data_IF_505000270905
#
_entry.id   IF_505000270905
#
_cell.length_a   1.000
_cell.length_b   1.000
_cell.length_c   1.000
_cell.angle_alpha   90.00
_cell.angle_beta   90.00
_cell.angle_gamma   90.00
#
_symmetry.space_group_name_H-M   'P 1'
#
loop_
_entity.id
_entity.type
_entity.pdbx_description
1 polymer ?
#
# COMPACT_ATOMS: atom_id res chain seq x y z
N UNK A 1 2.40 -11.92 -15.53
CA UNK A 1 2.32 -11.49 -14.28
C UNK A 1 0.57 -11.20 -13.44
N UNK A 2 0.80 -12.35 -12.69
CA UNK A 2 -0.55 -12.70 -12.24
C UNK A 2 -1.27 -11.19 -11.35
N UNK A 3 -2.41 -10.65 -11.82
CA UNK A 3 -3.25 -9.89 -11.35
C UNK A 3 -3.94 -10.23 -10.12
N UNK A 4 -4.02 -8.95 -9.47
CA UNK A 4 -4.96 -9.58 -8.01
C UNK A 4 -5.96 -8.03 -7.90
N UNK A 5 -7.19 -8.51 -8.68
CA UNK A 5 -8.01 -7.22 -8.79
C UNK A 5 -9.56 -7.80 -8.80
N UNK A 6 -9.28 -8.99 -7.69
CA UNK A 6 -10.58 -9.69 -7.78
C UNK A 6 -11.67 -9.39 -6.77
N UNK A 7 -10.86 -8.44 -5.26
CA UNK A 7 -11.48 -8.39 -4.33
C UNK A 7 -12.34 -7.21 -4.22
N UNK A 8 -13.21 -6.27 -5.30
CA UNK A 8 -13.26 -5.17 -5.23
C UNK A 8 -14.64 -4.56 -3.73
N UNK A 9 -14.77 -5.91 -3.63
CA UNK A 9 -15.65 -5.43 -1.98
C UNK A 9 -15.73 -6.51 -1.51
N UNK A 10 -16.01 -5.93 0.32
CA UNK A 10 -16.13 -7.08 0.86
C UNK A 10 -16.25 -8.31 1.23
N UNK A 11 -17.69 -8.78 0.22
CA UNK A 11 -18.48 -10.08 0.22
C UNK A 11 -17.70 -10.77 -0.78
N UNK A 12 -16.85 -10.06 -1.76
CA UNK A 12 -15.73 -10.73 -2.47
C UNK A 12 -14.58 -11.52 -1.98
N UNK A 13 -14.41 -10.57 -1.25
CA UNK A 13 -12.50 -10.93 -0.14
C UNK A 13 -12.86 -12.15 0.63
N UNK A 14 -14.23 -11.79 1.46
CA UNK A 14 -14.94 -12.65 2.66
C UNK A 14 -15.45 -14.41 2.14
N UNK A 15 -15.92 -14.24 0.67
CA UNK A 15 -15.62 -15.26 0.16
C UNK A 15 -14.90 -16.09 -0.11
N UNK A 16 -13.37 -15.40 -1.21
CA UNK A 16 -12.19 -16.20 -0.70
C UNK A 16 -11.59 -16.21 0.59
N UNK A 17 -11.36 -15.55 1.36
CA UNK A 17 -11.17 -16.03 2.72
C UNK A 17 -11.36 -17.25 3.28
N UNK A 18 -12.71 -17.36 3.20
CA UNK A 18 -13.50 -18.62 3.29
C UNK A 18 -13.24 -19.95 3.49
N UNK A 19 -12.56 -20.12 2.13
CA UNK A 19 -11.92 -21.04 1.58
C UNK A 19 -10.08 -21.05 2.28
N UNK A 20 -10.02 -20.07 2.72
CA UNK A 20 -8.28 -20.16 3.01
C UNK A 20 -7.92 -20.21 4.42
N UNK A 21 -9.36 -19.56 5.32
CA UNK A 21 -9.12 -19.40 6.85
C UNK A 21 -10.50 -20.07 7.92
N UNK A 22 -10.02 -20.02 8.83
CA UNK A 22 -11.19 -20.67 9.62
C UNK A 22 -11.98 -19.24 9.53
N UNK A 23 -13.87 -19.39 10.07
CA UNK A 23 -14.58 -18.49 10.17
C UNK A 23 -14.12 -17.27 11.28
N UNK A 24 -13.45 -17.53 12.57
CA UNK A 24 -13.19 -16.29 13.69
C UNK A 24 -11.85 -15.56 12.92
N UNK A 25 -11.20 -16.27 12.09
CA UNK A 25 -10.26 -15.05 11.52
C UNK A 25 -10.35 -14.22 10.15
N UNK A 26 -10.99 -14.46 9.35
CA UNK A 26 -12.38 -14.19 8.53
C UNK A 26 -12.69 -12.90 9.21
N UNK A 27 -13.65 -13.48 10.14
CA UNK A 27 -14.43 -12.28 10.45
C UNK A 27 -13.81 -11.39 11.65
N UNK A 28 -12.02 -11.60 11.86
CA UNK A 28 -11.46 -10.65 12.03
C UNK A 28 -10.91 -9.36 11.46
N UNK A 29 -10.55 -10.21 10.04
CA UNK A 29 -9.99 -9.27 9.08
C UNK A 29 -11.50 -8.70 8.92
N UNK A 30 -12.39 -8.68 8.55
CA UNK A 30 -13.61 -8.37 8.47
C UNK A 30 -14.04 -6.83 9.24
N UNK A 31 -13.51 -7.13 10.68
CA UNK A 31 -13.65 -6.00 11.42
C UNK A 31 -12.71 -4.77 11.08
N UNK A 32 -11.46 -5.32 10.79
CA UNK A 32 -10.40 -4.82 9.81
C UNK A 32 -10.70 -3.68 8.69
N UNK A 33 -11.49 -4.57 7.69
CA UNK A 33 -11.87 -3.96 6.49
C UNK A 33 -13.09 -3.06 7.11
N UNK A 34 -13.93 -3.25 7.86
CA UNK A 34 -14.54 -2.06 8.44
C UNK A 34 -14.31 -0.86 8.78
N UNK A 35 -13.40 -1.16 9.53
CA UNK A 35 -12.86 0.11 10.51
C UNK A 35 -11.73 0.53 9.33
N UNK A 36 -11.28 0.28 8.55
CA UNK A 36 -10.37 0.91 7.44
C UNK A 36 -11.36 1.51 6.17
N UNK A 37 -12.70 1.01 5.78
CA UNK A 37 -13.06 1.73 5.31
C UNK A 37 -14.30 2.94 5.87
N UNK A 38 -14.44 2.93 7.07
CA UNK A 38 -14.55 4.32 7.98
C UNK A 38 -14.33 4.99 8.17
N UNK A 39 -12.47 4.80 8.29
CA UNK A 39 -11.49 6.40 8.40
C UNK A 39 -11.38 6.55 6.84
N UNK A 40 -11.36 5.81 5.83
CA UNK A 40 -10.82 6.57 4.55
C UNK A 40 -12.25 7.36 4.12
N UNK A 41 -13.31 6.47 4.50
CA UNK A 41 -14.42 6.83 3.96
C UNK A 41 -14.73 7.63 2.60
N UNK A 42 -15.30 8.47 1.80
CA UNK A 42 -14.88 8.39 0.49
C UNK A 42 -13.65 8.72 -0.37
N UNK A 43 -12.55 8.46 0.74
CA UNK A 43 -11.59 8.84 -0.34
C UNK A 43 -11.71 8.02 -1.44
N UNK A 44 -10.84 7.99 -2.76
CA UNK A 44 -10.89 8.20 -3.88
C UNK A 44 -9.23 7.42 -4.36
N UNK A 45 -8.83 6.66 -5.50
CA UNK A 45 -7.97 6.27 -5.99
C UNK A 45 -7.60 7.27 -7.33
N UNK A 46 -6.43 7.71 -7.79
CA UNK A 46 -6.47 8.35 -8.69
C UNK A 46 -6.65 7.76 -10.21
N UNK A 47 -7.27 6.50 -9.96
CA UNK A 47 -8.81 6.13 -11.10
C UNK A 47 -9.76 6.71 -10.91
N UNK A 48 -10.18 7.14 -9.89
CA UNK A 48 -11.50 7.41 -9.13
C UNK A 48 -12.18 5.69 -8.82
N UNK A 49 -11.56 4.94 -8.78
CA UNK A 49 -12.06 4.16 -7.58
C UNK A 49 -12.13 4.25 -6.31
N UNK A 50 -13.02 3.53 -5.38
CA UNK A 50 -12.90 3.78 -3.48
C UNK A 50 -11.78 3.43 -3.45
N UNK A 51 -11.07 3.90 -2.46
CA UNK A 51 -9.64 3.85 -2.00
C UNK A 51 -10.07 2.10 -1.14
N UNK A 52 -10.64 1.73 -0.40
CA UNK A 52 -11.03 0.31 0.02
C UNK A 52 -10.65 -0.77 -0.85
N UNK A 53 -10.98 -0.59 -2.34
CA UNK A 53 -10.13 -1.32 -3.20
C UNK A 53 -8.76 -1.74 -3.41
N UNK A 54 -7.95 -0.75 -3.13
CA UNK A 54 -6.32 -0.83 -2.67
C UNK A 54 -6.17 -2.00 -1.64
N UNK A 55 -6.87 -1.68 -0.79
CA UNK A 55 -6.69 -2.18 0.69
C UNK A 55 -7.13 -3.50 0.55
N UNK A 56 -8.32 -4.06 -0.29
CA UNK A 56 -8.63 -5.16 -0.61
C UNK A 56 -7.60 -6.22 -1.85
N UNK A 57 -6.96 -5.45 -2.83
CA UNK A 57 -5.78 -5.43 -3.26
C UNK A 57 -4.48 -5.98 -2.82
N UNK A 58 -4.43 -5.60 -1.47
CA UNK A 58 -3.32 -6.15 -0.79
C UNK A 58 -3.58 -6.92 -0.08
N UNK A 59 -4.57 -7.14 0.47
CA UNK A 59 -5.23 -8.41 1.36
C UNK A 59 -5.17 -9.77 0.60
N UNK A 60 -6.03 -9.48 -0.67
CA UNK A 60 -5.60 -10.08 -1.70
C UNK A 60 -4.58 -10.73 -2.57
N UNK A 61 -3.43 -9.80 -2.09
CA UNK A 61 -1.85 -10.31 -2.78
C UNK A 61 -1.00 -11.41 -1.80
N UNK A 62 -1.56 -10.59 -0.42
CA UNK A 62 -1.39 -11.52 0.65
C UNK A 62 -1.91 -12.89 0.89
N UNK A 63 -3.03 -13.15 0.90
CA UNK A 63 -4.13 -14.29 1.06
C UNK A 63 -3.57 -15.27 0.17
N UNK A 64 -4.20 -14.97 -1.40
CA UNK A 64 -4.19 -15.82 -2.25
C UNK A 64 -3.01 -16.01 -3.30
N UNK A 65 -2.36 -14.90 -2.80
CA UNK A 65 -0.71 -14.85 -3.66
C UNK A 65 0.33 -15.45 -3.14
N UNK A 66 0.48 -14.92 -1.76
CA UNK A 66 2.11 -15.41 -0.82
C UNK A 66 1.42 -16.61 -0.04
N UNK A 67 -0.01 -16.95 0.51
CA UNK A 67 -0.52 -17.65 0.74
C UNK A 67 -0.47 -17.76 2.34
N UNK A 68 -0.59 -16.05 2.63
CA UNK A 68 -0.73 -15.60 3.85
C UNK A 68 -2.03 -16.41 4.46
N UNK A 69 -2.06 -16.80 6.13
CA UNK A 69 -3.26 -17.11 6.77
C UNK A 69 -2.82 -16.94 8.17
N UNK A 70 -1.76 -16.06 8.55
CA UNK A 70 -2.00 -15.55 9.92
C UNK A 70 -2.85 -13.85 9.71
N UNK A 71 -3.84 -14.04 10.54
CA UNK A 71 -4.92 -12.96 10.66
C UNK A 71 -4.63 -11.58 11.24
N UNK A 72 -3.78 -11.46 11.91
CA UNK A 72 -2.89 -10.36 12.55
C UNK A 72 -2.07 -9.67 11.45
N UNK A 73 -1.24 -10.37 10.18
CA UNK A 73 -0.87 -10.15 9.04
C UNK A 73 -1.65 -9.60 8.09
N UNK A 74 -3.08 -10.40 7.92
CA UNK A 74 -3.87 -9.72 6.90
C UNK A 74 -4.39 -8.46 7.31
N UNK A 75 -4.73 -8.83 8.87
CA UNK A 75 -5.54 -7.37 9.17
C UNK A 75 -4.64 -5.80 8.48
N UNK A 76 -3.15 -5.74 9.13
CA UNK A 76 -2.13 -5.19 9.02
C UNK A 76 -2.02 -4.63 7.66
N UNK A 77 -2.29 -5.76 6.85
CA UNK A 77 -2.76 -4.96 5.19
C UNK A 77 -3.74 -4.39 4.75
N UNK A 78 -4.78 -4.57 5.33
CA UNK A 78 -5.96 -3.89 5.56
C UNK A 78 -5.72 -2.62 5.91
N UNK A 79 -5.15 -2.36 7.40
CA UNK A 79 -5.00 -1.13 7.87
C UNK A 79 -3.95 -0.40 7.58
N UNK A 80 -3.20 -0.79 6.69
CA UNK A 80 -1.59 -0.09 6.57
C UNK A 80 -1.41 1.11 6.30
N UNK A 81 -2.83 2.12 5.10
CA UNK A 81 -2.44 3.50 5.12
C UNK A 81 -3.31 4.23 6.12
N UNK A 82 -4.13 3.30 7.33
CA UNK A 82 -5.08 4.23 7.65
C UNK A 82 -4.14 5.08 9.05
N UNK A 83 -3.05 5.15 9.42
CA UNK A 83 -2.74 5.85 9.97
C UNK A 83 -1.76 6.93 9.37
N UNK A 84 -1.42 6.90 8.00
CA UNK A 84 -0.61 7.46 7.04
C UNK A 84 -2.05 8.78 6.51
N UNK A 85 -2.69 8.05 6.17
CA UNK A 85 -4.10 8.93 4.99
C UNK A 85 -5.43 9.41 5.76
N UNK A 86 -5.42 9.04 7.21
CA UNK A 86 -6.44 9.42 7.90
C UNK A 86 -6.13 9.95 8.92
N UNK A 87 -7.12 10.47 9.93
CA UNK A 87 -6.98 11.19 11.33
C UNK A 87 -6.61 9.78 12.15
N UNK A 88 -6.66 8.70 11.92
CA UNK A 88 -6.63 7.29 13.08
C UNK A 88 -4.81 7.29 13.30
N UNK A 89 -4.35 6.84 14.78
CA UNK A 89 -3.45 7.31 15.46
C UNK A 89 -2.95 5.66 15.15
N UNK A 90 -1.96 5.18 15.55
CA UNK A 90 -1.08 3.66 16.23
C UNK A 90 -1.66 3.31 17.43
N UNK A 91 -2.12 4.19 18.11
CA UNK A 91 -2.73 3.82 19.32
C UNK A 91 -4.23 3.41 18.99
N UNK A 92 -4.87 3.97 18.41
CA UNK A 92 -6.33 3.26 17.99
C UNK A 92 -6.35 2.12 17.35
N UNK A 93 -5.53 1.99 16.67
CA UNK A 93 -5.30 0.65 15.83
C UNK A 93 -4.76 -0.66 16.72
N UNK A 94 -3.90 -0.03 17.95
CA UNK A 94 -3.39 -1.16 19.20
C UNK A 94 -4.73 -1.88 20.00
N UNK A 95 -5.32 -0.48 20.52
CA UNK A 95 -6.35 -0.80 20.95
C UNK A 95 -7.61 -1.48 19.84
N UNK A 96 -7.99 -1.31 18.95
CA UNK A 96 -8.79 -2.21 18.18
C UNK A 96 -8.23 -3.69 17.61
N UNK A 97 -6.77 -3.76 17.56
CA UNK A 97 -6.63 -4.51 16.56
C UNK A 97 -5.35 -5.53 17.33
N UNK A 98 -4.68 -4.92 18.32
CA UNK A 98 -3.80 -5.99 19.14
C UNK A 98 -2.38 -4.92 19.21
N UNK A 99 -1.34 -4.91 19.46
CA UNK A 99 -0.05 -4.24 19.51
C UNK A 99 0.64 -4.90 18.23
N UNK A 100 0.81 -6.07 18.19
CA UNK A 100 1.50 -6.35 16.77
C UNK A 100 0.84 -6.49 15.73
N UNK A 101 -0.06 -5.74 15.45
CA UNK A 101 -0.91 -5.24 14.09
C UNK A 101 -0.85 -3.87 14.22
N UNK A 102 -0.82 -3.02 15.15
CA UNK A 102 -0.07 -1.62 15.12
C UNK A 102 1.11 -1.36 15.24
N UNK A 103 2.05 -2.42 15.53
CA UNK A 103 3.33 -2.48 15.21
C UNK A 103 3.48 -2.67 13.65
N UNK A 104 2.74 -3.63 12.83
CA UNK A 104 3.47 -3.70 11.58
C UNK A 104 3.12 -2.96 10.76
N UNK A 105 1.80 -2.28 11.49
CA UNK A 105 1.18 -0.42 10.64
C UNK A 105 1.95 0.42 10.87
N UNK A 106 2.97 0.33 12.00
CA UNK A 106 3.77 1.67 12.26
C UNK A 106 4.98 1.44 11.55
N UNK A 107 4.92 0.45 10.92
CA UNK A 107 6.22 -0.05 10.42
C UNK A 107 6.30 0.50 8.96
N UNK A 108 4.93 0.29 7.99
CA UNK A 108 4.48 0.49 6.80
C UNK A 108 4.36 1.70 7.19
N UNK A 109 4.34 2.43 7.93
CA UNK A 109 3.80 4.09 7.57
C UNK A 109 4.87 5.20 7.21
N UNK A 110 4.59 5.83 6.51
CA UNK A 110 5.83 6.95 6.29
C UNK A 110 5.40 7.90 7.16
N UNK A 111 6.80 8.04 8.45
CA UNK A 111 6.46 9.26 8.86
C UNK A 111 6.94 10.63 8.48
N UNK A 112 5.85 11.30 9.35
CA UNK A 112 6.19 12.98 8.72
C UNK A 112 7.53 13.89 8.77
N UNK A 113 7.82 14.12 7.53
CA UNK A 113 9.09 15.09 7.86
C UNK A 113 9.66 15.67 8.90
N UNK A 114 10.58 15.65 9.40
CA UNK A 114 11.02 16.49 10.42
C UNK A 114 10.73 17.79 10.29
N UNK A 115 11.13 19.13 10.99
CA UNK A 115 10.45 20.16 10.64
C UNK A 115 12.23 20.49 9.95
N UNK A 116 11.72 21.19 8.64
CA UNK A 116 12.98 21.76 8.18
C UNK A 116 13.94 20.75 6.97
N UNK A 117 13.49 19.25 7.34
CA UNK A 117 13.57 18.09 6.13
C UNK A 117 12.64 18.38 5.33
N UNK A 118 13.33 17.88 3.78
CA UNK A 118 12.76 17.97 2.85
C UNK A 118 11.59 16.47 2.35
N UNK A 119 10.52 16.38 2.10
CA UNK A 119 10.03 15.68 1.89
C UNK A 119 10.16 13.92 1.36
N UNK A 120 11.16 14.70 -0.14
CA UNK A 120 11.48 13.47 -0.44
C UNK A 120 12.93 12.72 0.21
N UNK A 121 13.93 14.00 0.56
CA UNK A 121 14.42 12.91 1.71
C UNK A 121 14.12 12.42 2.50
N UNK A 122 13.10 12.69 3.50
CA UNK A 122 11.89 11.82 4.52
C UNK A 122 12.09 10.70 3.58
N UNK A 123 10.82 10.69 2.48
CA UNK A 123 10.39 9.43 2.18
C UNK A 123 11.77 8.48 1.74
N UNK A 124 12.81 9.02 1.21
CA UNK A 124 14.21 7.73 0.61
C UNK A 124 14.67 7.91 1.76
N UNK A 125 15.05 8.35 3.30
CA UNK A 125 15.26 7.35 4.59
C UNK A 125 14.25 6.87 4.75
N UNK A 126 12.90 6.78 4.69
CA UNK A 126 12.09 5.79 5.57
C UNK A 126 12.20 4.52 4.19
N UNK A 127 12.28 4.98 2.68
CA UNK A 127 12.39 3.67 1.92
C UNK A 127 13.69 2.44 2.21
N UNK A 128 14.85 3.26 2.39
CA UNK A 128 16.09 2.58 2.60
C UNK A 128 15.94 2.15 3.93
N UNK A 129 15.31 2.54 5.15
CA UNK A 129 14.84 1.89 6.33
C UNK A 129 14.41 0.71 6.22
N UNK A 130 13.24 0.39 5.64
CA UNK A 130 12.41 -0.87 5.51
C UNK A 130 13.31 -2.58 5.24
N UNK A 131 14.82 -2.23 4.68
CA UNK A 131 15.50 -3.28 5.45
C UNK A 131 16.05 -3.83 6.69
N UNK A 132 15.73 -3.04 7.66
CA UNK A 132 15.66 -3.39 8.89
C UNK A 132 14.24 -4.07 9.44
N UNK A 133 13.25 -3.60 8.99
CA UNK A 133 11.93 -3.97 9.17
C UNK A 133 11.58 -5.70 9.20
N UNK A 134 10.99 -5.91 10.40
CA UNK A 134 10.72 -7.65 10.66
C UNK A 134 9.87 -8.37 9.23
N UNK A 135 10.42 -9.17 8.81
CA UNK A 135 9.82 -10.07 8.19
C UNK A 135 8.18 -10.00 7.53
N UNK A 136 7.23 -10.03 8.54
CA UNK A 136 5.50 -9.39 8.55
C UNK A 136 5.66 -8.37 7.89
N UNK A 137 6.24 -7.20 8.10
CA UNK A 137 6.35 -5.81 8.00
C UNK A 137 6.55 -5.70 6.71
N UNK A 138 7.95 -6.30 6.45
CA UNK A 138 8.28 -6.74 4.82
C UNK A 138 7.26 -7.31 3.65
N UNK A 139 6.63 -8.14 4.33
CA UNK A 139 5.46 -9.16 3.50
C UNK A 139 4.41 -7.67 3.46
N UNK A 140 3.86 -6.99 4.32
CA UNK A 140 2.60 -5.90 4.15
C UNK A 140 3.10 -5.20 3.16
N UNK A 141 4.35 -4.32 3.25
CA UNK A 141 5.06 -3.69 2.13
C UNK A 141 5.12 -3.95 1.27
N UNK A 142 5.37 -5.49 0.96
CA UNK A 142 5.66 -6.10 -0.73
C UNK A 142 3.86 -6.00 -0.70
N UNK A 143 3.16 -6.36 -0.37
CA UNK A 143 1.50 -6.48 -1.11
C UNK A 143 0.94 -4.97 -1.51
N UNK A 144 1.23 -4.13 -0.76
CA UNK A 144 0.76 -2.41 -0.70
C UNK A 144 1.53 -2.33 -1.78
N UNK A 145 3.27 -2.32 -2.03
CA UNK A 145 3.19 -2.16 -3.94
C UNK A 145 2.71 -2.98 -4.59
N UNK A 146 2.81 -3.93 -4.66
CA UNK A 146 2.24 -4.92 -5.71
C UNK A 146 1.09 -4.51 -5.99
N UNK A 147 -0.38 -3.67 -5.12
CA UNK A 147 -1.28 -3.60 -5.57
C UNK A 147 -1.41 -2.45 -6.84
N UNK A 148 -0.55 -1.27 -6.06
CA UNK A 148 -0.16 -0.03 -6.34
C UNK A 148 0.53 -0.03 -7.77
N UNK A 149 1.73 -1.11 -8.11
CA UNK A 149 2.25 -1.05 -9.30
C UNK A 149 1.70 -2.38 -10.66
N UNK A 150 0.90 -3.28 -9.96
CA UNK A 150 0.24 -4.04 -11.23
C UNK A 150 -0.52 -3.68 -11.95
N UNK A 151 -1.07 -2.51 -11.95
CA UNK A 151 -1.93 -1.91 -12.79
C UNK A 151 -0.86 -0.30 -13.62
N UNK A 152 0.06 -0.22 -12.90
CA UNK A 152 1.29 0.77 -13.14
C UNK A 152 0.50 1.45 -14.92
N UNK A 153 0.48 0.86 -15.94
CA UNK A 153 0.27 1.59 -17.23
C UNK A 153 -0.92 2.70 -17.14
N UNK A 154 -1.80 2.41 -16.19
CA UNK A 154 -3.00 3.64 -15.74
C UNK A 154 -2.56 4.58 -15.07
N UNK A 155 -1.09 4.83 -14.70
CA UNK A 155 -0.51 5.90 -14.10
C UNK A 155 -0.03 7.03 -15.39
N UNK A 156 -0.03 8.43 -15.48
CA UNK A 156 0.97 8.92 -16.91
C UNK A 156 2.32 8.57 -16.83
N UNK A 157 2.54 8.90 -17.77
CA UNK A 157 3.92 7.97 -18.08
C UNK A 157 5.29 8.89 -17.26
N UNK A 158 5.26 9.92 -16.75
CA UNK A 158 6.38 10.45 -15.88
C UNK A 158 6.21 9.66 -14.48
N UNK A 159 4.86 9.16 -14.00
CA UNK A 159 4.59 8.98 -12.80
C UNK A 159 5.22 7.27 -13.15
N UNK A 160 4.32 6.56 -14.20
CA UNK A 160 4.80 5.22 -14.79
C UNK A 160 6.57 4.62 -14.43
N UNK A 161 7.59 5.93 -14.61
CA UNK A 161 8.64 5.61 -14.97
C UNK A 161 9.19 5.82 -13.42
N UNK A 162 8.51 7.52 -12.76
CA UNK A 162 8.96 7.11 -11.25
C UNK A 162 8.70 6.12 -10.40
N UNK A 163 7.59 5.61 -10.61
CA UNK A 163 7.27 4.17 -9.58
C UNK A 163 8.11 3.08 -10.02
N UNK A 164 8.04 3.00 -11.02
CA UNK A 164 8.98 1.46 -11.73
C UNK A 164 10.39 1.61 -10.93
N UNK A 165 11.23 3.01 -10.98
CA UNK A 165 12.17 3.06 -10.60
C UNK A 165 12.61 2.64 -8.89
N UNK A 166 11.59 4.04 -8.62
CA UNK A 166 11.66 3.54 -7.41
C UNK A 166 11.06 1.84 -6.57
N UNK A 167 10.18 1.55 -7.35
CA UNK A 167 9.82 -0.12 -6.87
C UNK A 167 11.51 -0.97 -6.96
N UNK A 168 12.01 -1.19 -8.34
CA UNK A 168 13.18 -1.44 -8.59
C UNK A 168 14.37 -1.37 -7.45
N UNK A 169 14.54 -0.40 -7.07
CA UNK A 169 15.51 0.32 -6.35
C UNK A 169 15.28 -0.09 -4.26
N UNK A 170 14.23 0.14 -4.17
CA UNK A 170 13.70 -0.07 -2.67
C UNK A 170 13.26 -1.40 -2.27
N UNK A 171 11.87 -1.59 -3.09
CA UNK A 171 11.07 -2.81 -2.88
C UNK A 171 11.28 -4.32 -3.57
N UNK A 172 11.89 -4.30 -4.35
CA UNK A 172 12.55 -5.39 -5.03
C UNK A 172 13.59 -6.32 -4.06
N UNK A 173 14.22 -5.67 -3.63
CA UNK A 173 15.60 -6.10 -2.98
C UNK A 173 15.05 -6.38 -1.40
N UNK A 174 13.42 -6.10 -1.21
CA UNK A 174 12.96 -6.63 0.16
C UNK A 174 12.38 -8.38 -0.04
N UNK A 175 11.73 -8.10 -1.34
CA UNK A 175 11.66 -9.81 -1.83
C UNK A 175 12.57 -10.99 -1.84
N UNK A 176 13.62 -10.73 -1.90
CA UNK A 176 15.05 -11.51 -2.29
C UNK A 176 14.31 -13.08 -1.07
N UNK A 177 14.21 -12.56 -0.30
CA UNK A 177 13.83 -13.44 1.08
C UNK A 177 12.16 -14.38 1.17
N UNK A 178 11.08 -13.71 0.02
CA UNK A 178 10.27 -14.16 0.09
C UNK A 178 10.06 -15.03 -1.76
N UNK A 179 9.94 -15.84 -1.97
CA UNK A 179 9.80 -16.56 -2.96
C UNK A 179 8.98 -16.51 -3.92
N UNK A 180 7.72 -16.37 -3.52
CA UNK A 180 6.22 -15.98 -4.36
C UNK A 180 6.56 -14.42 -4.47
N UNK A 181 6.71 -13.16 -3.59
CA UNK A 181 7.26 -12.18 -4.44
C UNK A 181 8.29 -11.85 -4.95
N UNK A 182 9.17 -12.83 -4.68
CA UNK A 182 10.40 -12.84 -5.59
C UNK A 182 10.19 -12.98 -7.05
N UNK A 183 9.51 -14.13 -7.04
CA UNK A 183 9.20 -14.40 -8.46
C UNK A 183 8.00 -13.40 -9.29
N UNK A 184 7.12 -12.90 -8.30
CA UNK A 184 6.24 -11.78 -8.54
C UNK A 184 6.72 -10.76 -9.39
N UNK A 185 7.79 -10.21 -8.83
CA UNK A 185 8.16 -8.64 -8.93
C UNK A 185 9.16 -9.44 -10.33
N UNK A 186 9.65 -10.27 -10.57
CA UNK A 186 11.33 -10.63 -11.40
C UNK A 186 10.34 -10.98 -12.93
N UNK A 187 9.10 -11.14 -12.61
CA UNK A 187 7.37 -11.46 -13.84
C UNK A 187 7.30 -9.56 -13.85
N UNK A 188 6.68 -8.81 -12.99
CA UNK A 188 6.48 -7.78 -13.26
C UNK A 188 7.52 -7.03 -13.95
N UNK A 189 8.84 -6.79 -13.34
CA UNK A 189 9.90 -6.19 -13.98
C UNK A 189 10.31 -6.37 -15.76
N UNK A 190 10.05 -7.50 -15.97
CA UNK A 190 10.08 -8.31 -16.98
C UNK A 190 8.73 -7.54 -17.79
N UNK A 191 7.51 -7.72 -17.61
CA UNK A 191 6.36 -6.86 -18.12
C UNK A 191 6.72 -5.51 -18.75
N UNK A 192 6.93 -4.63 -17.34
CA UNK A 192 7.68 -2.96 -17.59
C UNK A 192 8.81 -2.95 -17.83
N UNK A 193 9.85 -3.67 -18.08
CA UNK A 193 11.30 -3.40 -18.93
C UNK A 193 11.44 -2.29 -19.73
N UNK A 194 10.84 -1.67 -20.76
CA UNK A 194 10.81 -0.50 -21.37
C UNK A 194 10.35 0.81 -20.20
N UNK A 195 10.35 0.65 -19.08
CA UNK A 195 10.10 1.81 -18.66
C UNK A 195 11.52 1.84 -17.81
N UNK A 196 12.34 1.08 -17.62
CA UNK A 196 13.84 1.20 -17.09
C UNK A 196 14.76 2.26 -18.06
N UNK A 197 13.99 2.19 -19.73
CA UNK A 197 14.83 3.04 -20.15
C UNK A 197 14.58 4.64 -20.14
N UNK A 198 15.31 5.34 -20.01
CA UNK A 198 14.98 7.02 -20.94
C UNK A 198 14.65 7.17 -21.67
N UNK A 199 13.13 8.24 -21.71
CA UNK A 199 12.54 8.18 -23.07
C UNK A 199 13.24 9.12 -23.37
N UNK A 200 13.85 9.01 -25.30
CA UNK A 200 14.04 9.28 -26.12
C UNK A 200 13.76 11.05 -25.59
N UNK A 201 14.60 12.20 -25.34
CA UNK A 201 14.47 13.44 -25.27
C UNK A 201 13.19 14.07 -24.17
N UNK A 202 14.50 14.52 -23.10
CA UNK A 202 13.63 15.71 -22.40
C UNK A 202 14.92 16.11 -21.44
N UNK A 203 15.64 17.36 -21.43
CA UNK A 203 16.69 18.11 -20.97
C UNK A 203 15.93 17.84 -19.28
N UNK A 204 17.10 17.89 -18.76
CA UNK A 204 16.54 17.42 -17.16
C UNK A 204 15.74 18.72 -16.66
N UNK A 205 14.35 18.25 -16.45
CA UNK A 205 13.51 18.87 -15.50
C UNK A 205 13.79 18.86 -14.00
N UNK A 206 13.86 19.39 -13.38
CA UNK A 206 13.63 18.59 -11.42
C UNK A 206 12.28 18.47 -11.18
N UNK A 207 11.74 17.29 -11.50
CA UNK A 207 10.12 17.29 -11.11
C UNK A 207 10.22 16.57 -10.05
N UNK A 208 9.62 17.29 -9.14
CA UNK A 208 9.11 17.65 -7.88
C UNK A 208 8.80 15.65 -7.20
N UNK A 209 8.78 15.74 -6.07
CA UNK A 209 8.60 14.10 -5.66
C UNK A 209 7.51 13.49 -6.10
N UNK A 210 6.81 12.54 -6.58
CA UNK A 210 5.25 11.76 -6.24
C UNK A 210 5.05 11.39 -5.50
N UNK A 211 4.27 12.06 -4.45
CA UNK A 211 3.35 12.24 -3.79
C UNK A 211 2.57 10.76 -3.52
N UNK A 212 2.38 9.97 -2.75
CA UNK A 212 1.65 8.66 -2.98
C UNK A 212 0.51 9.29 -2.87
N UNK A 213 -0.34 8.43 -3.58
CA UNK A 213 -2.00 9.06 -4.23
C UNK A 213 -2.62 9.06 -2.46
N UNK A 214 -2.39 9.99 -1.84
CA UNK A 214 -2.61 10.37 -0.64
C UNK A 214 -3.50 11.82 -0.60
N UNK A 215 -4.88 11.37 -0.64
CA UNK A 215 -5.72 12.30 0.21
C UNK A 215 -5.47 13.77 -1.06
N UNK A 216 -6.16 14.49 -1.90
CA UNK A 216 -6.29 15.95 -1.76
C UNK A 216 -7.43 16.32 -0.61
N UNK A 217 -7.01 17.12 0.26
CA UNK A 217 -7.99 17.62 1.48
C UNK A 217 -8.48 18.83 0.54
N UNK A 218 -9.99 18.37 0.31
CA UNK A 218 -11.33 19.18 0.04
C UNK A 218 -11.01 20.31 1.53
N UNK A 219 -10.67 21.39 1.19
CA UNK A 219 -11.20 22.30 2.33
C UNK A 219 -12.59 23.21 1.59
N UNK A 220 -13.09 22.59 2.75
CA UNK A 220 -14.54 23.13 3.31
C UNK A 220 -14.55 24.63 3.56
N UNK A 221 -14.39 25.31 3.06
CA UNK A 221 -14.46 26.66 3.42
C UNK A 221 -16.05 26.88 4.02
N UNK A 222 -15.50 27.31 5.32
CA UNK A 222 -16.43 27.69 6.47
C UNK A 222 -17.10 29.10 6.25
N UNK A 223 -18.27 29.39 5.20
CA UNK A 223 -18.86 31.00 5.03
C UNK A 223 -19.88 30.93 6.33
N UNK A 224 -19.41 31.90 7.12
CA UNK A 224 -20.10 32.32 8.32
C UNK A 224 -21.91 32.68 7.47
N UNK A 225 -22.68 32.93 8.66
CA UNK A 225 -23.81 34.00 8.06
C UNK A 225 -24.08 34.28 9.48
N UNK A 226 -24.41 35.36 9.47
CA UNK A 226 -25.12 36.34 10.72
C UNK A 226 -25.95 35.59 11.58
#
# INVERSE_FOLDING_TARGET
>A
MELFTSWHSWPQAEAGLRELLPAPAVATVGRAVAFAASQHGDQRRPTGAPYAEHLLEALEVLARGAGVTDPDLLCAAVLHDVVEDTACTVAQVADGFGPRVAGLVGWVTIPPPAPGQDKAAAKEAYLRGLRRAPRDAILVKLADRASNVQTLRNLPPARQRAYYAQTVEHIVPLADTEPWFRYWYASWRAEFADLATPGPGGPGGSGGPAGSPGAAAGSAGAAGAS
#
